data_IF_480757714131
#
_entry.id   IF_480757714131
#
_cell.length_a   1.000
_cell.length_b   1.000
_cell.length_c   1.000
_cell.angle_alpha   90.00
_cell.angle_beta   90.00
_cell.angle_gamma   90.00
#
_symmetry.space_group_name_H-M   'P 1'
#
loop_
_entity.id
_entity.type
_entity.pdbx_description
1 polymer ?
#
# COMPACT_ATOMS: atom_id res chain seq x y z
N UNK A 1 11.14 -13.08 -6.76
CA UNK A 1 10.12 -12.44 -6.92
C UNK A 1 10.44 -11.53 -7.06
N UNK A 2 10.82 -10.69 -5.66
CA UNK A 2 10.53 -9.40 -5.36
C UNK A 2 10.76 -8.51 -6.28
N UNK A 3 11.71 -7.84 -6.46
CA UNK A 3 11.56 -7.14 -7.42
C UNK A 3 10.82 -7.37 -9.04
N UNK A 4 10.36 -7.95 -9.02
CA UNK A 4 9.14 -8.29 -10.38
C UNK A 4 8.45 -7.63 -9.89
N UNK A 5 8.04 -7.81 -8.63
CA UNK A 5 7.00 -7.64 -8.01
C UNK A 5 6.86 -6.01 -7.10
N UNK A 6 8.19 -5.54 -6.92
CA UNK A 6 8.34 -4.00 -6.75
C UNK A 6 7.81 -3.33 -8.13
N UNK A 7 8.78 -3.46 -8.89
CA UNK A 7 8.69 -2.87 -10.32
C UNK A 7 6.61 -3.13 -10.94
N UNK A 8 5.97 -4.10 -10.34
CA UNK A 8 4.91 -4.01 -10.78
C UNK A 8 3.89 -3.07 -10.11
N UNK A 9 4.02 -2.68 -9.05
CA UNK A 9 3.85 -2.08 -7.87
C UNK A 9 3.66 -0.26 -8.55
N UNK A 10 5.52 -0.21 -8.75
CA UNK A 10 5.82 1.41 -8.88
C UNK A 10 4.44 1.14 -10.58
N UNK A 11 4.73 0.41 -11.32
CA UNK A 11 4.27 0.70 -12.93
C UNK A 11 2.74 1.06 -12.83
N UNK A 12 2.05 0.11 -11.83
CA UNK A 12 0.36 0.67 -11.33
C UNK A 12 0.43 2.31 -10.80
N UNK A 13 1.52 2.27 -9.56
CA UNK A 13 1.31 3.27 -9.28
C UNK A 13 1.67 5.26 -9.97
N UNK A 14 2.29 4.44 -11.34
CA UNK A 14 2.52 5.65 -12.44
C UNK A 14 1.23 6.29 -12.65
N UNK A 15 0.21 5.15 -13.27
CA UNK A 15 -0.43 5.83 -13.76
C UNK A 15 -1.58 6.62 -13.10
N UNK A 16 -1.54 6.77 -12.01
CA UNK A 16 -2.55 7.59 -10.94
C UNK A 16 -1.96 8.33 -10.03
N UNK A 17 -0.28 8.48 -10.19
CA UNK A 17 0.72 9.42 -9.14
C UNK A 17 -0.08 10.89 -9.40
N UNK A 18 -0.76 11.54 -10.41
CA UNK A 18 -1.12 12.52 -10.52
C UNK A 18 -2.13 13.29 -10.29
N UNK A 19 -3.13 11.91 -9.36
CA UNK A 19 -4.22 11.90 -8.95
C UNK A 19 -4.08 12.54 -7.59
N UNK A 20 -4.95 13.66 -7.00
CA UNK A 20 -5.10 13.90 -5.89
C UNK A 20 -4.82 13.42 -4.68
N UNK A 21 -3.92 13.42 -3.41
CA UNK A 21 -3.94 11.90 -2.22
C UNK A 21 -3.48 11.11 -2.83
N UNK A 22 -2.96 11.12 -3.86
CA UNK A 22 -2.26 9.18 -4.17
C UNK A 22 -1.02 9.07 -3.68
N UNK A 23 -1.44 8.02 -2.85
CA UNK A 23 -0.37 7.30 -1.81
C UNK A 23 -0.44 5.90 -2.02
N UNK A 24 0.80 5.06 -1.56
CA UNK A 24 1.13 3.71 -1.79
C UNK A 24 0.67 3.34 -0.67
N UNK A 25 -0.22 2.69 -0.30
CA UNK A 25 -0.56 2.10 1.32
C UNK A 25 0.00 0.61 1.66
N UNK A 26 1.02 0.25 2.31
CA UNK A 26 1.65 -0.91 2.78
C UNK A 26 0.77 -1.71 3.85
N UNK A 27 0.36 -2.78 3.55
CA UNK A 27 0.02 -3.48 4.79
C UNK A 27 1.07 -5.35 4.61
N UNK A 28 0.12 -5.86 5.43
CA UNK A 28 0.81 -7.67 5.01
C UNK A 28 2.26 -7.76 6.25
N UNK A 29 2.34 -8.72 6.24
CA UNK A 29 3.95 -9.53 6.68
C UNK A 29 4.85 -9.06 6.03
N UNK A 30 4.80 -9.15 4.29
CA UNK A 30 6.06 -8.77 3.73
C UNK A 30 6.09 -7.18 3.47
N UNK A 31 5.71 -6.16 3.86
CA UNK A 31 5.59 -5.30 3.63
C UNK A 31 6.94 -4.14 3.81
N UNK A 32 7.68 -4.71 4.92
CA UNK A 32 9.70 -4.47 5.08
C UNK A 32 10.41 -4.30 4.46
N UNK A 33 9.76 -6.07 3.87
CA UNK A 33 10.95 -6.00 3.19
C UNK A 33 10.34 -5.24 1.40
N UNK A 34 9.24 -4.58 1.18
CA UNK A 34 9.10 -3.96 -0.15
C UNK A 34 9.24 -2.75 -0.30
N UNK A 35 9.04 -2.25 1.48
CA UNK A 35 9.26 -0.77 1.77
C UNK A 35 10.87 0.02 0.94
N UNK A 36 11.62 -0.99 0.91
CA UNK A 36 13.14 -0.43 0.70
C UNK A 36 12.95 -0.89 -0.30
N UNK A 37 12.41 -1.54 -1.21
CA UNK A 37 12.36 -1.74 -2.90
C UNK A 37 11.74 -0.56 -3.67
N UNK A 38 10.95 -0.05 -3.26
CA UNK A 38 9.81 1.01 -4.04
C UNK A 38 10.24 2.46 -3.89
N UNK A 39 10.16 2.89 -5.07
CA UNK A 39 10.95 4.12 -5.13
C UNK A 39 10.05 5.15 -5.58
N UNK A 40 9.03 5.50 -4.85
CA UNK A 40 7.42 5.90 -4.70
C UNK A 40 6.83 6.71 -3.42
N UNK A 41 6.00 7.44 -3.00
CA UNK A 41 5.38 7.82 -1.81
C UNK A 41 5.08 6.27 -0.84
N UNK A 42 5.29 5.54 -0.43
CA UNK A 42 4.94 4.88 0.67
C UNK A 42 4.44 5.00 2.37
N UNK A 43 3.05 4.66 2.44
CA UNK A 43 2.84 4.68 4.11
C UNK A 43 2.53 2.89 4.63
N UNK A 44 3.04 2.92 5.73
CA UNK A 44 3.09 1.81 6.10
C UNK A 44 1.85 1.89 7.11
N UNK A 45 0.67 0.70 6.63
CA UNK A 45 -0.43 0.68 7.75
C UNK A 45 -0.67 -0.96 8.38
N UNK A 46 0.06 -1.40 9.19
CA UNK A 46 -0.59 -2.33 9.72
C UNK A 46 -1.50 -3.63 9.50
N UNK A 47 -2.63 -2.62 10.10
CA UNK A 47 -3.60 -2.76 10.48
C UNK A 47 -4.89 -2.77 9.86
N UNK A 48 -4.81 -2.27 8.80
CA UNK A 48 -6.08 -1.50 7.48
C UNK A 48 -6.98 -2.09 7.45
N UNK A 49 -6.82 -3.60 7.33
CA UNK A 49 -8.27 -4.30 7.13
C UNK A 49 -9.04 -4.65 8.60
N UNK A 50 -8.38 -4.66 9.62
CA UNK A 50 -8.62 -4.90 10.88
C UNK A 50 -9.82 -3.34 11.14
N UNK A 51 -8.75 -2.40 11.03
CA UNK A 51 -9.32 -0.80 10.65
C UNK A 51 -10.63 -0.73 10.05
N UNK A 52 -10.57 -1.13 9.14
CA UNK A 52 -11.94 -1.45 8.20
C UNK A 52 -13.14 -1.90 8.90
N UNK A 53 -12.61 -3.06 9.22
CA UNK A 53 -13.52 -4.23 9.69
C UNK A 53 -14.17 -3.46 11.15
N UNK A 54 -13.23 -2.84 12.13
CA UNK A 54 -13.79 -1.86 12.75
C UNK A 54 -14.86 -0.72 13.27
N UNK A 55 -14.57 0.01 11.97
CA UNK A 55 -15.66 1.11 11.33
C UNK A 55 -16.85 0.25 10.70
N UNK A 56 -16.80 -0.83 9.82
CA UNK A 56 -18.34 -1.39 9.51
C UNK A 56 -19.07 -2.02 11.25
N UNK A 57 -18.43 -2.89 11.95
CA UNK A 57 -19.10 -2.54 12.92
C UNK A 57 -19.51 -1.68 13.85
N UNK A 58 -18.84 -0.48 13.71
CA UNK A 58 -19.10 0.67 14.97
C UNK A 58 -20.82 1.14 14.14
N UNK A 59 -20.56 1.22 12.54
CA UNK A 59 -21.85 1.48 11.58
C UNK A 59 -22.92 0.58 11.41
N UNK A 60 -22.96 -0.73 12.02
CA UNK A 60 -24.27 -1.91 12.39
C UNK A 60 -24.51 -1.88 13.66
#
# INVERSE_FOLDING_TARGET
>A
CLQAQAGAVERMFRQIESSAGACCLLGGGAADAFSSLLSLPVQRVDNLVLDGLARIAQDA
#
